data_IF_762161680425
#
_entry.id   IF_762161680425
#
_cell.length_a   1.000
_cell.length_b   1.000
_cell.length_c   1.000
_cell.angle_alpha   90.00
_cell.angle_beta   90.00
_cell.angle_gamma   90.00
#
_symmetry.space_group_name_H-M   'P 1'
#
loop_
_entity.id
_entity.type
_entity.pdbx_description
1 polymer ?
#
# COMPACT_ATOMS: atom_id res chain seq x y z
N UNK A 1 -14.56 5.90 -23.93
CA UNK A 1 -14.78 6.33 -22.40
C UNK A 1 -15.98 6.50 -22.78
N UNK A 2 -16.49 6.66 -21.69
CA UNK A 2 -18.12 7.71 -21.51
C UNK A 2 -17.66 8.37 -20.25
N UNK A 3 -18.55 9.63 -19.95
CA UNK A 3 -18.34 10.07 -18.66
C UNK A 3 -20.04 10.11 -17.81
N UNK A 4 -19.66 9.85 -16.59
CA UNK A 4 -20.93 9.69 -15.68
C UNK A 4 -20.97 11.25 -14.91
N UNK A 5 -22.41 12.16 -14.78
CA UNK A 5 -22.67 12.76 -14.00
C UNK A 5 -22.61 12.11 -12.74
N UNK A 6 -22.29 12.43 -11.74
CA UNK A 6 -22.42 12.16 -10.17
C UNK A 6 -22.33 13.37 -9.17
N UNK A 7 -23.33 13.19 -8.27
CA UNK A 7 -23.14 13.93 -7.12
C UNK A 7 -22.13 13.91 -6.16
N UNK A 8 -22.62 12.23 -6.07
CA UNK A 8 -21.01 11.60 -4.92
C UNK A 8 -20.73 10.55 -5.83
N UNK A 9 -18.86 10.50 -5.71
CA UNK A 9 -18.64 9.47 -6.20
C UNK A 9 -17.79 8.67 -4.97
N UNK A 10 -18.09 7.33 -5.13
CA UNK A 10 -17.29 6.60 -4.02
C UNK A 10 -16.17 6.02 -4.58
N UNK A 11 -14.88 5.99 -4.38
CA UNK A 11 -13.69 5.72 -4.02
C UNK A 11 -13.35 4.05 -3.46
N UNK A 12 -13.30 2.96 -3.97
CA UNK A 12 -13.44 1.37 -3.23
C UNK A 12 -12.14 0.81 -4.16
N UNK A 13 -11.27 1.22 -4.24
CA UNK A 13 -10.10 0.45 -5.30
C UNK A 13 -9.21 0.15 -5.11
N UNK A 14 -9.09 -0.13 -3.72
CA UNK A 14 -8.27 -0.93 -3.05
C UNK A 14 -6.31 0.14 -3.34
N UNK A 15 -5.37 -0.84 -2.79
CA UNK A 15 -4.38 0.01 -2.84
C UNK A 15 -3.29 0.14 -3.81
N UNK A 16 -1.79 0.31 -3.96
CA UNK A 16 -1.20 0.18 -4.59
C UNK A 16 -0.03 -0.81 -4.64
N UNK A 17 -0.47 -1.95 -4.53
CA UNK A 17 1.00 -3.00 -3.90
C UNK A 17 1.98 -3.19 -5.54
N UNK A 18 1.15 -2.89 -6.50
CA UNK A 18 1.89 -3.25 -7.87
C UNK A 18 2.84 -2.20 -7.97
N UNK A 19 3.12 -1.07 -6.91
CA UNK A 19 4.13 0.09 -7.03
C UNK A 19 5.54 -0.95 -6.60
N UNK A 20 5.68 -2.26 -6.10
CA UNK A 20 6.61 -2.99 -5.89
C UNK A 20 6.65 -4.25 -6.53
N UNK A 21 7.96 -4.73 -7.05
CA UNK A 21 8.62 -5.92 -7.90
C UNK A 21 7.97 -7.32 -6.89
N UNK A 22 8.09 -7.50 -5.79
CA UNK A 22 7.74 -8.15 -4.33
C UNK A 22 6.22 -7.96 -3.75
N UNK A 23 5.49 -8.45 -4.44
CA UNK A 23 4.25 -8.71 -3.36
C UNK A 23 3.24 -9.47 -3.48
N UNK A 24 2.53 -9.67 -2.47
CA UNK A 24 1.50 -10.29 -2.24
C UNK A 24 0.00 -9.94 -2.68
N UNK A 25 0.19 -8.78 -4.04
CA UNK A 25 -0.90 -8.56 -4.12
C UNK A 25 -1.63 -8.78 -6.03
N UNK A 26 -2.92 -8.51 -6.18
CA UNK A 26 -3.28 -8.85 -7.31
C UNK A 26 -2.45 -7.78 -8.24
N UNK A 27 -2.46 -8.36 -9.98
CA UNK A 27 -2.24 -7.35 -10.81
C UNK A 27 -2.42 -5.87 -11.16
N UNK A 28 -3.68 -6.52 -10.30
CA UNK A 28 -4.37 -4.66 -10.59
C UNK A 28 -4.52 -3.75 -9.50
N UNK A 29 -3.75 -4.02 -8.65
CA UNK A 29 -3.73 -3.63 -7.39
C UNK A 29 -2.52 -2.25 -7.71
N UNK A 30 -2.77 -1.25 -8.26
CA UNK A 30 -1.91 -0.32 -9.28
C UNK A 30 -2.68 1.13 -8.38
N UNK A 31 -3.35 0.98 -7.55
CA UNK A 31 -3.49 2.45 -6.77
C UNK A 31 -4.39 3.72 -7.86
N UNK A 32 -4.91 2.94 -9.22
CA UNK A 32 -5.45 4.09 -9.87
C UNK A 32 -6.67 5.14 -8.92
N UNK A 33 -7.46 4.54 -7.81
CA UNK A 33 -8.02 5.48 -7.67
C UNK A 33 -7.47 6.68 -6.69
N UNK A 34 -6.25 6.40 -5.86
CA UNK A 34 -5.18 7.43 -4.90
C UNK A 34 -4.93 8.39 -5.89
N UNK A 35 -4.28 7.54 -7.46
CA UNK A 35 -4.06 8.46 -8.23
C UNK A 35 -4.90 9.22 -8.95
N UNK A 36 -5.88 9.37 -9.54
CA UNK A 36 -6.88 9.82 -9.79
C UNK A 36 -7.53 10.66 -8.56
N UNK A 37 -7.67 10.26 -7.56
CA UNK A 37 -8.21 11.56 -6.27
C UNK A 37 -7.10 12.63 -6.47
N UNK A 38 -5.56 11.72 -6.28
CA UNK A 38 -4.44 12.98 -6.13
C UNK A 38 -4.58 14.39 -7.30
N UNK A 39 -4.90 13.85 -8.50
CA UNK A 39 -4.89 14.61 -9.87
C UNK A 39 -6.07 15.41 -9.64
N UNK A 40 -7.12 15.37 -8.94
CA UNK A 40 -8.50 15.72 -9.06
C UNK A 40 -8.05 16.61 -7.89
N UNK A 41 -6.73 16.83 -7.04
CA UNK A 41 -6.85 17.97 -5.94
C UNK A 41 -6.88 17.08 -4.63
N UNK A 42 -7.76 15.68 -4.42
CA UNK A 42 -7.59 15.41 -3.10
C UNK A 42 -6.54 15.27 -2.55
N UNK A 43 -6.69 15.51 -0.79
CA UNK A 43 -5.73 15.76 -0.02
C UNK A 43 -5.11 13.83 0.19
N UNK A 44 -4.22 13.95 -0.16
CA UNK A 44 -3.27 12.15 0.40
C UNK A 44 -2.73 12.19 1.31
N UNK A 45 -2.05 11.27 2.61
CA UNK A 45 -1.53 11.72 3.66
C UNK A 45 -1.47 9.90 4.07
N UNK A 46 0.04 9.95 4.79
CA UNK A 46 0.57 8.61 5.63
C UNK A 46 0.76 7.33 4.47
N UNK A 47 1.37 8.26 2.95
CA UNK A 47 1.84 7.43 1.62
C UNK A 47 3.20 6.38 1.97
N UNK A 48 3.88 7.34 2.14
CA UNK A 48 4.55 6.04 2.87
C UNK A 48 4.79 4.83 3.60
N UNK A 49 3.86 4.84 4.42
CA UNK A 49 3.61 4.05 5.38
C UNK A 49 3.22 2.46 4.31
N UNK A 50 4.03 1.67 3.91
CA UNK A 50 4.08 0.87 3.14
C UNK A 50 3.69 -0.69 3.79
N UNK A 51 3.28 -1.62 4.45
CA UNK A 51 3.37 -2.63 5.00
C UNK A 51 3.76 -4.01 4.08
N UNK A 52 5.04 -4.55 4.68
CA UNK A 52 5.49 -5.34 4.36
C UNK A 52 5.07 -6.63 4.88
N UNK A 53 4.80 -7.85 4.49
CA UNK A 53 4.54 -9.25 5.23
C UNK A 53 6.09 -9.58 5.25
N UNK A 54 6.31 -9.97 6.55
CA UNK A 54 7.38 -10.78 6.00
C UNK A 54 8.23 -12.28 5.42
N UNK A 55 6.43 -13.28 5.73
CA UNK A 55 6.57 -14.12 5.05
C UNK A 55 5.84 -14.51 3.98
N UNK A 56 6.39 -13.59 2.62
CA UNK A 56 5.64 -14.21 1.34
C UNK A 56 6.74 -15.39 0.83
N UNK A 57 5.88 -16.14 0.22
CA UNK A 57 6.54 -17.45 -0.77
C UNK A 57 8.13 -16.38 -1.57
N UNK A 58 9.19 -17.06 -1.53
CA UNK A 58 10.19 -16.42 -2.59
C UNK A 58 10.01 -17.48 -3.76
N UNK A 59 9.60 -17.33 -4.50
CA UNK A 59 9.07 -17.83 -5.61
C UNK A 59 8.90 -17.28 -7.16
N UNK A 60 9.11 -17.16 -8.18
CA UNK A 60 9.35 -16.60 -9.41
C UNK A 60 7.44 -16.03 -9.57
N UNK A 61 6.77 -16.83 -8.79
CA UNK A 61 5.02 -16.35 -9.29
C UNK A 61 4.94 -15.16 -8.33
N UNK A 62 3.83 -14.80 -9.51
CA UNK A 62 3.33 -13.34 -8.54
C UNK A 62 1.58 -13.17 -9.20
N UNK A 63 1.00 -12.90 -8.61
CA UNK A 63 1.32 -12.36 -6.55
C UNK A 63 1.84 -13.82 -6.14
N UNK A 64 2.82 -12.93 -5.17
CA UNK A 64 3.58 -13.96 -4.04
C UNK A 64 2.63 -14.64 -3.19
N UNK A 65 2.46 -16.23 -3.14
CA UNK A 65 1.58 -16.90 -2.18
C UNK A 65 1.90 -16.37 -0.63
N UNK A 66 1.15 -16.17 0.03
CA UNK A 66 1.21 -15.53 1.37
C UNK A 66 1.50 -16.72 2.19
N UNK A 67 2.48 -16.73 3.46
CA UNK A 67 2.65 -17.77 4.07
C UNK A 67 1.85 -17.06 5.43
N UNK A 68 0.76 -16.97 5.73
CA UNK A 68 0.11 -16.32 6.92
C UNK A 68 0.92 -16.49 7.95
N UNK A 69 0.62 -15.10 8.79
CA UNK A 69 0.82 -15.35 10.40
C UNK A 69 0.68 -16.26 11.26
N UNK A 70 -0.30 -16.76 11.08
CA UNK A 70 -0.95 -17.95 11.77
C UNK A 70 0.27 -18.97 12.08
N UNK A 71 1.14 -19.00 10.89
CA UNK A 71 2.07 -20.08 10.85
C UNK A 71 3.27 -19.90 12.03
N UNK A 72 3.57 -18.79 11.99
CA UNK A 72 4.68 -17.96 13.19
C UNK A 72 3.49 -18.28 14.27
N UNK A 73 2.30 -18.05 14.63
CA UNK A 73 1.90 -18.47 15.61
C UNK A 73 2.00 -19.67 16.12
N UNK A 74 2.12 -20.39 15.68
CA UNK A 74 2.11 -21.91 16.36
C UNK A 74 2.71 -22.13 15.56
N UNK A 75 4.42 -21.70 15.93
CA UNK A 75 5.35 -22.27 16.27
C UNK A 75 6.57 -22.28 14.91
N UNK A 76 6.11 -22.13 13.92
CA UNK A 76 6.52 -22.39 12.40
C UNK A 76 8.14 -21.16 12.93
N UNK A 77 9.49 -21.07 12.50
CA UNK A 77 10.59 -20.59 13.16
C UNK A 77 10.96 -19.75 11.52
N UNK A 78 11.55 -18.67 11.90
CA UNK A 78 12.59 -18.03 10.51
C UNK A 78 14.23 -18.62 11.19
N UNK A 79 14.57 -18.86 9.73
CA UNK A 79 15.96 -19.41 9.64
C UNK A 79 16.76 -18.39 8.89
N UNK A 80 18.11 -18.35 9.05
CA UNK A 80 18.82 -17.70 8.09
C UNK A 80 19.65 -18.82 7.69
N UNK A 81 20.75 -18.90 6.39
CA UNK A 81 21.56 -19.35 5.83
C UNK A 81 22.09 -20.49 6.58
N UNK A 82 22.65 -20.43 7.95
CA UNK A 82 23.44 -21.35 8.54
C UNK A 82 22.24 -21.63 9.14
N UNK A 83 20.98 -22.04 9.37
CA UNK A 83 19.98 -22.78 10.12
C UNK A 83 19.82 -21.90 11.29
N UNK A 84 20.52 -20.72 11.71
CA UNK A 84 20.23 -19.70 13.06
C UNK A 84 18.95 -19.03 13.10
N UNK A 85 18.43 -19.30 14.23
CA UNK A 85 17.41 -18.04 13.93
C UNK A 85 17.78 -16.70 14.91
N UNK A 86 16.98 -15.99 13.64
CA UNK A 86 17.63 -14.35 13.99
C UNK A 86 16.74 -13.52 14.67
N UNK A 87 15.58 -13.50 15.16
CA UNK A 87 14.39 -12.96 15.48
C UNK A 87 13.61 -13.26 15.80
N UNK A 88 12.88 -12.87 16.86
CA UNK A 88 11.52 -13.33 17.77
C UNK A 88 10.38 -13.03 16.36
N UNK A 89 9.87 -14.41 15.48
CA UNK A 89 8.59 -14.76 15.06
C UNK A 89 7.24 -13.80 15.23
N UNK A 90 7.40 -13.67 16.54
CA UNK A 90 5.92 -13.17 16.90
C UNK A 90 5.66 -11.42 17.35
N UNK A 91 7.09 -10.81 16.77
CA UNK A 91 7.34 -9.41 16.62
C UNK A 91 6.08 -8.63 15.95
N UNK A 92 6.42 -7.47 15.62
CA UNK A 92 4.96 -6.69 14.49
C UNK A 92 5.83 -6.58 13.12
N UNK A 93 4.91 -6.94 12.06
CA UNK A 93 5.35 -7.38 10.76
C UNK A 93 6.83 -6.32 10.54
N UNK A 94 6.56 -5.24 10.72
CA UNK A 94 7.65 -4.21 10.63
C UNK A 94 8.93 -4.77 11.07
N UNK A 95 9.00 -4.79 12.22
CA UNK A 95 10.05 -5.62 12.70
C UNK A 95 10.88 -6.70 12.43
N UNK A 96 9.89 -8.11 11.80
CA UNK A 96 9.97 -8.61 11.81
C UNK A 96 10.97 -8.96 10.02
N UNK A 97 10.18 -8.22 9.27
CA UNK A 97 10.45 -7.26 7.95
C UNK A 97 12.47 -6.96 7.40
N UNK A 98 12.47 -5.71 8.73
CA UNK A 98 13.76 -5.44 8.98
C UNK A 98 14.36 -6.55 9.38
N UNK A 99 14.08 -7.05 9.89
CA UNK A 99 15.42 -7.84 10.72
C UNK A 99 15.91 -9.24 9.27
N UNK A 100 14.36 -9.47 8.78
CA UNK A 100 14.92 -9.96 7.43
C UNK A 100 15.18 -9.83 6.34
N UNK A 101 15.50 -8.26 5.81
CA UNK A 101 16.18 -7.55 4.99
C UNK A 101 17.49 -7.52 5.23
N UNK A 102 17.79 -7.24 6.92
CA UNK A 102 19.49 -7.17 6.66
C UNK A 102 19.94 -8.34 7.06
N UNK A 103 19.29 -9.44 7.68
CA UNK A 103 19.77 -10.97 7.08
C UNK A 103 20.52 -11.13 6.33
N UNK A 104 18.95 -11.18 5.09
CA UNK A 104 19.22 -11.11 3.61
C UNK A 104 20.21 -10.62 3.30
N UNK A 105 20.65 -9.37 3.33
CA UNK A 105 21.87 -8.26 2.90
C UNK A 105 23.13 -8.45 3.06
N UNK A 106 23.12 -8.89 4.53
CA UNK A 106 24.33 -9.48 5.48
C UNK A 106 24.74 -10.64 4.86
N UNK A 107 23.98 -11.20 4.70
CA UNK A 107 24.88 -12.83 3.86
C UNK A 107 24.31 -12.87 2.35
N UNK A 108 24.36 -11.56 1.49
CA UNK A 108 24.13 -11.83 0.41
C UNK A 108 23.14 -12.88 -0.03
N UNK A 109 22.41 -13.00 0.23
CA UNK A 109 20.72 -13.59 0.48
C UNK A 109 19.48 -12.99 -0.47
N UNK A 110 19.30 -13.92 -1.25
CA UNK A 110 17.33 -12.95 -2.19
C UNK A 110 16.07 -13.71 -1.07
N UNK A 111 16.88 -14.50 -0.21
CA UNK A 111 15.15 -15.10 0.53
C UNK A 111 15.64 -16.12 2.47
N UNK A 112 14.98 -16.16 2.83
CA UNK A 112 15.35 -16.92 3.96
C UNK A 112 14.68 -18.03 3.81
N UNK A 113 14.52 -18.89 4.92
CA UNK A 113 13.31 -19.94 5.55
C UNK A 113 12.64 -19.86 6.38
N UNK A 114 11.17 -20.31 6.52
CA UNK A 114 10.32 -20.73 6.98
C UNK A 114 10.13 -22.11 7.76
N UNK A 115 10.67 -22.14 8.83
CA UNK A 115 10.91 -23.66 8.96
C UNK A 115 9.14 -24.19 9.72
N UNK A 116 8.92 -24.65 8.61
CA UNK A 116 7.29 -25.17 9.31
C UNK A 116 7.13 -26.41 9.89
N UNK A 117 8.42 -27.41 9.25
CA UNK A 117 8.68 -28.89 9.64
C UNK A 117 8.03 -29.17 11.28
N UNK A 118 8.19 -28.17 12.51
CA UNK A 118 7.98 -28.27 13.76
C UNK A 118 6.05 -28.06 13.77
N UNK A 119 5.31 -28.08 12.87
CA UNK A 119 4.35 -28.18 12.62
C UNK A 119 3.73 -29.19 12.53
N UNK A 120 2.46 -29.64 13.65
CA UNK A 120 1.41 -30.81 13.43
C UNK A 120 0.74 -30.76 12.90
N UNK A 121 0.18 -31.92 11.82
CA UNK A 121 -1.10 -31.67 11.01
C UNK A 121 -1.50 -30.03 10.19
N UNK A 122 -0.34 -30.03 9.16
CA UNK A 122 -0.08 -29.17 8.90
C UNK A 122 -1.45 -28.55 7.92
N UNK A 123 -1.49 -29.48 6.75
CA UNK A 123 -2.97 -29.67 6.21
C UNK A 123 -4.41 -29.32 6.70
N UNK A 124 -4.06 -30.51 8.15
CA UNK A 124 -5.30 -30.09 8.43
C UNK A 124 -5.61 -28.84 8.85
N UNK A 125 -4.51 -28.31 9.79
CA UNK A 125 -4.60 -26.47 9.72
C UNK A 125 -4.64 -25.76 9.00
N UNK A 126 -3.74 -26.08 7.96
CA UNK A 126 -3.97 -24.50 7.39
C UNK A 126 -3.69 -25.14 5.76
N UNK A 127 -5.72 -25.78 5.47
CA UNK A 127 -5.22 -26.51 3.86
C UNK A 127 -5.26 -25.74 2.72
N UNK A 128 -5.69 -24.12 2.69
CA UNK A 128 -5.13 -23.54 1.27
C UNK A 128 -3.37 -23.47 1.27
N UNK A 129 -2.68 -22.97 1.97
CA UNK A 129 -1.39 -23.01 2.28
C UNK A 129 -0.90 -24.65 1.76
N UNK A 130 -1.27 -25.52 2.21
CA UNK A 130 -1.00 -26.62 2.23
C UNK A 130 -1.15 -26.91 0.97
N UNK A 131 -2.06 -26.55 -0.02
CA UNK A 131 -2.77 -26.73 -1.27
C UNK A 131 -1.21 -25.61 -2.34
N UNK A 132 -1.23 -24.63 -1.95
CA UNK A 132 -0.68 -23.81 -2.57
C UNK A 132 0.98 -24.48 -2.57
N UNK A 133 1.47 -25.27 -1.46
CA UNK A 133 2.68 -25.18 -1.46
C UNK A 133 3.12 -26.27 -2.18
N UNK A 134 1.81 -27.47 -2.46
CA UNK A 134 1.87 -28.65 -3.15
C UNK A 134 2.26 -28.59 -5.12
N UNK A 135 1.29 -27.22 -5.05
CA UNK A 135 1.23 -27.12 -6.35
C UNK A 135 2.87 -25.97 -6.82
N UNK A 136 4.09 -25.80 -5.77
CA UNK A 136 4.77 -24.79 -6.10
C UNK A 136 6.12 -26.48 -5.72
N UNK A 137 5.54 -27.73 -5.56
CA UNK A 137 6.42 -28.70 -5.23
C UNK A 137 6.94 -29.05 -4.06
N UNK A 138 6.45 -27.96 -2.57
CA UNK A 138 6.85 -28.05 -1.52
C UNK A 138 6.07 -28.79 -0.34
N UNK A 139 6.91 -29.78 0.57
CA UNK A 139 6.12 -30.17 1.76
C UNK A 139 6.90 -29.74 3.03
N UNK A 140 5.55 -28.49 3.17
CA UNK A 140 6.15 -28.19 4.36
C UNK A 140 6.58 -29.16 6.13
N UNK A 141 6.21 -30.32 5.66
CA UNK A 141 6.66 -31.17 6.87
C UNK A 141 8.16 -31.75 6.71
N UNK A 142 9.03 -31.39 5.49
CA UNK A 142 10.27 -31.62 5.48
C UNK A 142 10.60 -30.68 4.87
N UNK A 143 10.57 -29.56 4.23
CA UNK A 143 10.82 -28.52 3.82
C UNK A 143 11.01 -27.63 4.41
N UNK A 144 12.30 -26.28 4.09
CA UNK A 144 12.12 -25.07 4.88
C UNK A 144 11.38 -24.17 3.64
N UNK A 145 10.50 -23.50 3.92
CA UNK A 145 10.18 -23.26 3.30
C UNK A 145 10.63 -21.54 3.02
N UNK A 146 11.30 -21.42 0.94
CA UNK A 146 11.79 -19.75 0.96
C UNK A 146 10.87 -19.20 1.18
N UNK A 147 11.36 -17.70 1.66
CA UNK A 147 10.46 -16.70 2.40
C UNK A 147 11.07 -15.10 2.23
N UNK A 148 10.43 -14.46 1.57
CA UNK A 148 10.70 -12.89 1.74
C UNK A 148 10.06 -11.74 2.25
N UNK A 149 10.10 -10.89 2.55
CA UNK A 149 9.42 -9.61 2.36
C UNK A 149 8.68 -9.10 1.43
N UNK A 150 7.27 -8.98 1.45
CA UNK A 150 6.27 -8.80 0.11
C UNK A 150 6.13 -7.51 0.27
N UNK A 151 5.67 -6.38 -0.44
CA UNK A 151 4.45 -5.61 -0.08
C UNK A 151 2.87 -6.27 0.16
N UNK A 152 2.39 -5.30 0.88
CA UNK A 152 1.52 -6.41 0.88
C UNK A 152 0.02 -5.81 1.92
N UNK A 153 0.68 -4.67 2.37
CA UNK A 153 -1.12 -3.13 2.55
C UNK A 153 -0.13 -1.69 2.50
N UNK A 154 -0.83 -0.95 2.00
CA UNK A 154 -0.92 0.71 1.90
C UNK A 154 -1.89 0.85 3.15
N UNK A 155 -0.85 1.97 3.82
CA UNK A 155 -1.55 2.15 5.40
C UNK A 155 -2.15 3.61 5.16
N UNK A 156 -1.52 4.39 4.58
CA UNK A 156 -1.91 5.40 3.89
C UNK A 156 -3.29 5.85 2.50
N UNK A 157 -3.32 6.67 2.11
CA UNK A 157 -3.67 7.05 0.78
C UNK A 157 -4.69 8.24 0.67
N UNK A 158 -6.04 7.95 0.37
CA UNK A 158 -6.67 9.04 0.48
C UNK A 158 -7.21 9.94 1.80
N UNK A 159 -7.05 11.11 2.01
CA UNK A 159 -7.35 11.36 2.98
C UNK A 159 -8.62 11.40 3.63
N UNK A 160 -9.53 11.39 4.71
CA UNK A 160 -10.97 10.78 4.93
C UNK A 160 -10.93 10.97 6.37
N UNK A 161 -12.75 11.56 6.64
CA UNK A 161 -12.88 11.97 7.87
C UNK A 161 -13.37 10.33 8.16
N UNK A 162 -13.83 10.48 9.76
CA UNK A 162 -14.73 9.12 9.89
C UNK A 162 -16.05 8.68 9.45
N UNK A 163 -16.10 9.17 8.24
CA UNK A 163 -17.58 8.96 7.52
C UNK A 163 -17.50 8.75 6.06
N UNK A 164 -15.77 8.48 5.66
CA UNK A 164 -15.01 8.39 4.37
C UNK A 164 -15.50 9.81 3.20
N UNK A 165 -15.51 10.56 3.90
CA UNK A 165 -15.81 12.48 3.09
C UNK A 165 -13.96 12.77 2.77
N UNK A 166 -13.76 12.48 1.68
CA UNK A 166 -12.59 13.39 1.15
C UNK A 166 -12.22 15.02 1.45
N UNK A 167 -10.97 15.59 1.41
CA UNK A 167 -11.02 17.13 0.96
C UNK A 167 -12.05 17.87 0.09
N UNK A 168 -12.10 16.55 -1.36
CA UNK A 168 -13.25 17.24 -2.27
C UNK A 168 -14.66 17.21 -1.67
N UNK A 169 -15.33 17.89 -1.88
CA UNK A 169 -16.73 17.99 -1.65
C UNK A 169 -17.77 16.99 -2.69
N UNK A 170 -18.63 15.93 -2.46
CA UNK A 170 -19.33 14.72 -3.12
C UNK A 170 -17.53 13.86 -3.66
N UNK A 171 -16.63 13.84 -3.14
CA UNK A 171 -15.53 12.68 -3.24
C UNK A 171 -15.55 11.88 -2.11
N UNK A 172 -15.72 10.40 -2.17
CA UNK A 172 -15.64 9.89 -1.10
C UNK A 172 -14.45 8.97 -1.32
N UNK A 173 -14.01 8.30 0.15
CA UNK A 173 -13.16 6.68 -0.30
C UNK A 173 -13.38 6.06 0.87
N UNK A 174 -13.14 4.55 0.79
CA UNK A 174 -13.28 3.68 1.94
C UNK A 174 -12.67 2.33 1.41
N UNK A 175 -11.64 1.59 2.54
CA UNK A 175 -11.08 0.72 2.26
C UNK A 175 -9.69 0.96 2.07
N UNK A 176 -8.72 -0.07 1.53
CA UNK A 176 -7.25 0.33 1.53
C UNK A 176 -7.07 1.31 0.32
N UNK A 177 -8.20 2.12 -0.07
CA UNK A 177 -7.68 3.25 -0.94
C UNK A 177 -7.24 4.54 -0.09
N UNK A 178 -7.41 4.46 0.96
CA UNK A 178 -7.97 5.68 2.21
C UNK A 178 -6.94 5.64 3.74
N UNK A 179 -6.68 6.92 3.67
CA UNK A 179 -5.98 7.42 5.35
C UNK A 179 -7.39 7.85 5.99
N UNK A 180 -7.65 6.88 6.45
CA UNK A 180 -8.69 7.02 7.60
C UNK A 180 -8.24 7.27 9.13
N UNK A 181 -7.02 6.52 9.22
CA UNK A 181 -5.86 6.92 10.43
C UNK A 181 -6.30 5.68 11.51
N UNK A 182 -6.82 4.64 10.58
CA UNK A 182 -7.28 3.56 11.74
C UNK A 182 -5.88 2.69 11.82
N UNK A 183 -5.08 2.44 10.54
CA UNK A 183 -4.05 1.83 10.37
C UNK A 183 -2.26 2.50 11.38
N UNK A 184 -2.49 3.57 11.39
CA UNK A 184 -1.37 4.84 11.52
C UNK A 184 -0.31 4.24 10.80
N UNK A 185 0.78 3.96 11.15
CA UNK A 185 2.57 3.63 10.80
C UNK A 185 1.94 2.32 10.64
N UNK A 186 1.72 1.33 10.84
CA UNK A 186 1.53 0.01 10.80
C UNK A 186 0.37 -0.92 11.17
N UNK A 187 -0.52 -1.42 9.95
CA UNK A 187 -1.93 -1.96 10.10
C UNK A 187 -1.70 -3.72 11.27
N UNK A 188 -2.94 -3.69 11.99
CA UNK A 188 -2.83 -4.35 12.62
C UNK A 188 -2.99 -5.79 11.58
N UNK A 189 -2.53 -6.83 11.57
CA UNK A 189 -3.16 -8.19 10.73
C UNK A 189 -4.69 -8.33 11.01
N UNK A 190 -5.27 -8.72 9.72
CA UNK A 190 -6.46 -8.45 9.87
C UNK A 190 -7.53 -7.54 9.51
N UNK A 191 -6.84 -6.11 10.37
CA UNK A 191 -7.61 -4.80 10.33
C UNK A 191 -8.26 -4.30 9.08
N UNK A 192 -7.73 -4.81 8.10
CA UNK A 192 -8.57 -3.92 6.61
C UNK A 192 -9.48 -4.54 6.01
N UNK A 193 -9.90 -5.96 6.20
CA UNK A 193 -11.59 -6.21 6.44
C UNK A 193 -12.32 -5.72 7.37
N UNK A 194 -12.07 -5.39 8.78
CA UNK A 194 -12.80 -4.83 9.44
C UNK A 194 -13.01 -3.25 9.29
N UNK A 195 -11.90 -2.52 8.67
CA UNK A 195 -12.05 -1.07 8.50
C UNK A 195 -12.81 -0.93 7.07
N UNK A 196 -13.00 -1.84 6.00
CA UNK A 196 -13.94 -2.00 4.69
C UNK A 196 -15.08 -2.28 5.25
N UNK A 197 -15.59 -3.09 6.20
CA UNK A 197 -16.69 -3.36 6.58
C UNK A 197 -17.54 -2.42 7.36
N UNK A 198 -16.78 -1.52 8.57
CA UNK A 198 -17.43 -0.40 8.98
C UNK A 198 -17.50 1.01 8.32
N UNK A 199 -15.99 1.10 7.45
CA UNK A 199 -16.21 2.71 7.07
C UNK A 199 -17.11 2.81 5.89
N UNK A 200 -17.18 1.55 4.88
CA UNK A 200 -18.06 1.33 3.97
C UNK A 200 -20.13 1.47 3.77
N UNK A 201 -20.45 1.32 5.06
CA UNK A 201 -21.91 1.34 5.40
C UNK A 201 -21.84 2.99 6.24
N UNK A 202 -20.78 3.43 6.44
CA UNK A 202 -20.51 4.54 7.03
C UNK A 202 -20.83 5.70 6.17
N UNK A 203 -19.89 5.83 4.67
CA UNK A 203 -20.14 6.78 4.01
C UNK A 203 -21.45 6.64 3.02
N UNK A 204 -22.05 5.46 3.19
CA UNK A 204 -23.33 5.65 2.44
C UNK A 204 -24.34 5.90 3.29
N UNK A 205 -24.76 5.89 4.63
CA UNK A 205 -25.33 6.75 5.41
C UNK A 205 -24.70 8.44 5.29
N UNK A 206 -23.91 8.70 5.43
CA UNK A 206 -23.29 10.01 5.56
C UNK A 206 -24.10 10.50 3.90
N UNK A 207 -24.08 10.11 2.86
CA UNK A 207 -24.28 10.12 1.80
C UNK A 207 -26.04 10.80 1.63
N UNK A 208 -26.61 9.25 2.32
CA UNK A 208 -27.87 9.61 2.56
C UNK A 208 -28.35 10.46 3.15
N UNK A 209 -27.71 10.78 4.45
CA UNK A 209 -28.35 11.75 5.11
C UNK A 209 -27.86 13.06 4.72
N UNK A 210 -27.34 13.21 3.03
CA UNK A 210 -27.06 14.29 2.44
C UNK A 210 -26.22 15.14 2.36
N UNK A 211 -25.20 14.74 2.99
CA UNK A 211 -24.00 14.98 3.27
C UNK A 211 -22.95 15.60 2.20
N UNK A 212 -22.31 16.81 2.24
CA UNK A 212 -21.71 16.88 1.07
C UNK A 212 -19.97 17.41 0.97
N UNK A 213 -19.66 17.49 2.11
CA UNK A 213 -18.17 17.38 2.87
C UNK A 213 -17.49 17.01 3.35
N UNK A 214 -16.01 17.06 4.07
CA UNK A 214 -15.25 16.32 5.45
C UNK A 214 -15.74 17.02 6.36
N UNK A 215 -15.72 16.30 7.58
CA UNK A 215 -15.67 16.77 9.20
C UNK A 215 -14.60 16.88 9.70
N UNK A 216 -14.30 17.33 10.95
CA UNK A 216 -12.80 17.30 11.76
C UNK A 216 -12.93 16.11 12.73
N UNK A 217 -12.60 14.88 12.18
CA UNK A 217 -13.08 13.95 12.72
C UNK A 217 -12.24 12.90 12.00
N UNK A 218 -11.32 11.50 12.44
CA UNK A 218 -10.54 11.18 12.77
C UNK A 218 -9.04 11.30 11.53
N UNK A 219 -8.41 11.10 10.75
CA UNK A 219 -7.15 11.67 9.85
C UNK A 219 -7.83 12.90 9.49
N UNK A 220 -8.32 13.50 9.24
CA UNK A 220 -9.12 15.03 8.40
C UNK A 220 -8.63 15.85 9.91
N UNK A 221 -8.64 15.45 11.06
CA UNK A 221 -8.29 16.65 12.07
C UNK A 221 -7.04 17.27 11.47
N UNK A 222 -6.45 16.14 11.28
CA UNK A 222 -4.88 16.93 10.60
C UNK A 222 -4.42 18.47 9.95
N UNK A 223 -6.13 18.24 8.83
CA UNK A 223 -5.74 19.15 7.70
C UNK A 223 -7.04 20.01 8.59
N UNK A 224 -8.28 19.65 8.86
CA UNK A 224 -8.99 20.89 9.06
C UNK A 224 -8.90 21.57 10.68
N UNK A 225 -8.22 21.02 11.88
CA UNK A 225 -7.70 21.15 12.76
C UNK A 225 -8.93 20.83 13.61
N UNK A 226 -8.54 21.34 14.40
CA UNK A 226 -9.67 20.80 15.92
C UNK A 226 -10.23 22.33 16.02
N UNK A 227 -11.14 22.77 15.28
CA UNK A 227 -12.12 23.19 15.21
C UNK A 227 -13.85 22.68 15.18
N UNK A 228 -13.99 23.01 16.31
CA UNK A 228 -15.63 21.90 17.36
C UNK A 228 -16.70 22.72 16.20
N UNK A 229 -16.57 22.67 14.73
CA UNK A 229 -17.77 23.01 14.36
C UNK A 229 -18.98 22.08 14.93
N UNK A 230 -20.08 23.27 15.35
CA UNK A 230 -21.26 22.88 16.04
C UNK A 230 -21.94 21.81 15.25
N UNK A 231 -22.21 20.39 15.77
CA UNK A 231 -23.77 19.48 15.47
C UNK A 231 -23.33 18.30 16.93
N UNK A 232 -24.52 19.08 17.84
CA UNK A 232 -24.08 17.53 18.90
C UNK A 232 -24.14 16.10 18.82
N UNK A 233 -23.19 15.60 19.10
CA UNK A 233 -23.42 13.99 19.36
C UNK A 233 -24.64 14.19 20.20
N UNK A 234 -25.59 12.89 19.90
CA UNK A 234 -26.32 12.28 20.68
C UNK A 234 -25.19 11.55 21.69
N UNK A 235 -25.38 12.13 23.38
CA UNK A 235 -24.89 11.17 24.40
C UNK A 235 -25.45 9.84 24.51
N UNK A 236 -24.27 8.63 24.45
CA UNK A 236 -24.82 7.84 24.68
C UNK A 236 -23.31 6.68 24.30
N UNK A 237 -22.43 6.85 25.37
CA UNK A 237 -21.26 5.73 24.99
C UNK A 237 -20.28 6.26 26.40
N UNK A 238 -20.39 5.03 27.14
CA UNK A 238 -19.73 5.31 28.82
C UNK A 238 -18.26 5.25 28.26
N UNK A 239 -17.51 6.43 29.13
CA UNK A 239 -16.26 6.78 29.01
C UNK A 239 -15.61 5.35 29.67
N UNK A 240 -14.26 5.08 29.02
CA UNK A 240 -13.35 4.00 29.25
C UNK A 240 -12.23 4.17 28.12
N UNK A 241 -11.21 5.22 28.77
CA UNK A 241 -10.16 4.63 28.54
C UNK A 241 -9.24 5.82 28.58
N UNK A 242 -8.33 5.93 29.37
CA UNK A 242 -7.59 7.20 28.72
C UNK A 242 -6.01 6.26 28.36
N UNK A 243 -5.88 6.46 26.82
CA UNK A 243 -4.45 6.40 26.32
C UNK A 243 -4.41 7.58 25.45
N UNK A 244 -3.85 8.63 25.98
CA UNK A 244 -3.02 9.62 25.26
C UNK A 244 -2.01 9.18 25.10
N UNK A 245 -1.86 8.27 23.74
CA UNK A 245 -0.89 8.57 22.57
C UNK A 245 -0.89 9.83 21.41
N UNK A 246 0.11 10.70 21.97
CA UNK A 246 0.59 11.50 21.13
C UNK A 246 0.60 11.31 19.85
N UNK A 247 -0.29 11.12 19.04
CA UNK A 247 -0.53 10.92 17.35
C UNK A 247 0.20 12.41 17.10
N UNK A 248 1.64 12.54 17.39
CA UNK A 248 2.78 13.04 16.77
C UNK A 248 2.52 13.07 14.88
N UNK A 249 1.79 12.61 14.52
CA UNK A 249 1.69 12.64 12.77
C UNK A 249 0.82 13.64 12.59
N UNK A 250 2.27 14.97 11.70
CA UNK A 250 1.64 16.07 10.91
C UNK A 250 1.55 15.09 9.62
N UNK A 251 0.42 15.13 9.23
CA UNK A 251 -0.23 14.86 7.96
C UNK A 251 0.52 16.42 6.56
N UNK A 252 1.76 15.94 6.51
CA UNK A 252 3.04 16.45 5.78
C UNK A 252 1.42 16.40 4.46
N UNK A 253 1.06 17.50 4.17
CA UNK A 253 0.39 18.28 3.22
C UNK A 253 1.45 17.75 2.15
N UNK A 254 1.16 16.80 0.96
CA UNK A 254 2.22 16.90 -0.14
C UNK A 254 2.21 18.39 -0.98
N UNK A 255 2.87 18.82 -0.86
CA UNK A 255 3.22 20.29 -1.74
C UNK A 255 2.88 19.57 -2.73
N UNK A 256 1.59 20.44 -3.42
CA UNK A 256 0.95 20.10 -4.66
C UNK A 256 2.14 20.51 -5.75
N UNK A 257 2.95 20.10 -5.95
CA UNK A 257 4.19 20.23 -7.51
C UNK A 257 2.83 20.83 -8.17
N UNK A 258 2.86 21.23 -9.07
CA UNK A 258 1.91 21.58 -10.12
C UNK A 258 1.71 20.42 -11.08
N UNK A 259 0.32 19.60 -10.68
CA UNK A 259 0.10 18.28 -11.15
C UNK A 259 0.44 18.82 -12.85
N UNK A 260 1.06 18.26 -14.05
CA UNK A 260 1.19 19.27 -15.05
C UNK A 260 -0.26 19.06 -15.55
N UNK A 261 -0.48 19.99 -15.85
CA UNK A 261 -1.58 21.19 -16.22
C UNK A 261 -1.98 20.01 -17.33
N UNK A 262 -2.88 18.32 -17.44
CA UNK A 262 -2.87 17.80 -18.39
C UNK A 262 -3.96 18.34 -19.07
N UNK A 263 -4.28 18.35 -20.29
CA UNK A 263 -5.04 19.12 -20.93
C UNK A 263 -6.72 17.64 -20.75
N UNK A 264 -7.70 18.29 -20.69
CA UNK A 264 -8.40 17.27 -20.82
C UNK A 264 -8.87 16.57 -22.09
N UNK A 265 -8.81 15.23 -21.57
CA UNK A 265 -9.36 14.25 -22.92
C UNK A 265 -9.81 15.06 -23.71
N UNK A 266 -8.96 15.72 -25.14
CA UNK A 266 -9.64 16.17 -26.39
C UNK A 266 -10.87 14.98 -26.80
N UNK A 267 -12.13 15.47 -27.45
CA UNK A 267 -12.70 14.11 -27.65
C UNK A 267 -11.91 13.43 -29.17
N UNK A 268 -12.04 12.04 -28.76
CA UNK A 268 -11.75 11.28 -29.49
C UNK A 268 -11.76 10.91 -31.29
N UNK A 269 -10.61 11.79 -31.57
CA UNK A 269 -10.70 11.91 -33.14
C UNK A 269 -10.62 10.20 -33.04
N UNK A 270 -11.58 9.35 -34.11
CA UNK A 270 -12.06 7.66 -34.02
C UNK A 270 -10.69 7.31 -34.66
N UNK A 271 -9.63 7.40 -35.03
CA UNK A 271 -8.25 6.22 -35.68
C UNK A 271 -7.99 5.91 -34.66
N UNK A 272 -8.69 5.13 -34.08
CA UNK A 272 -7.93 3.95 -33.13
C UNK A 272 -6.83 2.76 -33.66
N UNK A 273 -5.58 3.43 -33.85
CA UNK A 273 -4.52 2.88 -34.64
C UNK A 273 -4.38 1.31 -33.78
N UNK A 274 -4.42 0.40 -34.45
CA UNK A 274 -4.05 -0.80 -33.53
C UNK A 274 -2.37 -0.95 -32.83
N UNK A 275 -2.18 -0.65 -31.60
CA UNK A 275 -0.97 -0.99 -30.82
C UNK A 275 0.09 -1.90 -31.69
N UNK A 276 1.15 -1.80 -31.81
CA UNK A 276 1.93 -2.53 -32.43
C UNK A 276 2.21 -3.30 -31.32
N UNK A 277 2.52 -4.92 -31.39
CA UNK A 277 2.95 -5.60 -30.88
C UNK A 277 4.01 -4.95 -29.77
N UNK A 278 5.05 -4.30 -30.49
CA UNK A 278 6.28 -3.57 -29.53
C UNK A 278 5.51 -1.99 -28.30
N UNK A 279 4.28 -1.99 -28.58
CA UNK A 279 4.04 -0.86 -27.80
C UNK A 279 3.70 -1.69 -26.30
N UNK A 280 2.89 -2.55 -26.38
CA UNK A 280 2.59 -3.42 -24.93
C UNK A 280 3.99 -3.77 -24.33
N UNK A 281 4.63 -4.29 -24.97
CA UNK A 281 5.86 -5.02 -24.11
C UNK A 281 6.91 -3.68 -23.76
N UNK A 282 6.70 -2.26 -24.16
CA UNK A 282 7.54 -1.20 -23.57
C UNK A 282 6.92 -0.83 -22.71
N UNK A 283 5.68 -0.84 -22.67
CA UNK A 283 4.67 -0.81 -21.20
C UNK A 283 4.91 -1.53 -20.22
N UNK A 284 5.04 -2.51 -20.53
CA UNK A 284 5.19 -3.77 -19.44
C UNK A 284 6.85 -3.76 -18.57
N UNK A 285 8.21 -3.24 -19.88
CA UNK A 285 9.22 -2.80 -19.16
C UNK A 285 8.91 -1.63 -18.51
N UNK A 286 8.60 -0.53 -18.78
CA UNK A 286 8.04 0.36 -18.06
C UNK A 286 7.56 0.26 -16.67
N UNK A 287 6.63 -0.29 -16.35
CA UNK A 287 5.89 -1.35 -15.46
C UNK A 287 7.14 -1.53 -14.34
N UNK A 288 8.18 -2.42 -14.89
CA UNK A 288 9.46 -3.43 -14.47
C UNK A 288 9.89 -2.41 -13.59
N UNK A 289 10.57 -1.51 -14.53
CA UNK A 289 11.39 -0.25 -13.71
C UNK A 289 11.09 0.21 -12.69
N UNK A 290 9.40 0.56 -12.40
CA UNK A 290 8.78 1.12 -11.90
C UNK A 290 9.32 0.33 -10.46
N UNK A 291 8.35 -1.05 -10.51
CA UNK A 291 8.18 -2.22 -9.37
C UNK A 291 10.07 -1.98 -8.81
N UNK A 292 11.15 -2.03 -9.79
CA UNK A 292 12.74 -2.21 -9.32
C UNK A 292 12.78 -1.48 -8.19
N UNK A 293 12.92 -0.09 -9.18
CA UNK A 293 13.33 1.11 -8.25
C UNK A 293 12.43 0.98 -7.12
N UNK A 294 11.18 1.00 -7.16
CA UNK A 294 10.72 1.36 -5.97
C UNK A 294 10.65 -0.06 -4.61
N UNK A 295 11.55 -1.07 -4.92
CA UNK A 295 11.84 -2.03 -4.18
C UNK A 295 12.80 -1.95 -3.62
N UNK A 296 14.20 -1.44 -4.30
CA UNK A 296 15.15 -1.17 -3.91
C UNK A 296 15.34 0.08 -3.51
N UNK A 297 14.61 1.60 -3.97
CA UNK A 297 15.11 2.84 -3.13
C UNK A 297 13.91 2.93 -1.68
N UNK A 298 12.82 2.79 -2.28
CA UNK A 298 11.34 2.70 -1.06
C UNK A 298 11.06 1.40 -0.34
N UNK A 299 11.68 0.58 -0.62
CA UNK A 299 11.28 -0.96 0.44
C UNK A 299 11.10 -0.82 1.76
N UNK A 300 11.48 -1.60 1.96
CA UNK A 300 11.92 -2.09 3.76
C UNK A 300 12.77 -1.02 4.56
N UNK A 301 14.09 -0.94 3.88
CA UNK A 301 14.93 -0.34 4.58
C UNK A 301 15.45 0.69 3.52
N UNK A 302 15.43 1.95 3.82
CA UNK A 302 15.35 3.42 2.97
C UNK A 302 16.67 4.46 3.41
N UNK A 303 16.80 5.15 2.89
CA UNK A 303 18.47 6.31 2.87
C UNK A 303 17.39 7.66 1.75
N UNK A 304 17.55 8.57 2.10
CA UNK A 304 18.17 9.25 1.21
C UNK A 304 18.47 9.33 0.02
N UNK A 305 19.32 8.61 -0.15
CA UNK A 305 20.35 8.42 -1.27
C UNK A 305 19.28 7.67 -2.25
N UNK A 306 19.12 6.37 -1.79
CA UNK A 306 18.11 5.31 -1.88
C UNK A 306 16.83 5.46 -2.90
N UNK A 307 16.05 6.97 -1.74
CA UNK A 307 14.96 6.91 -2.06
C UNK A 307 14.46 7.95 -3.60
N UNK A 308 15.81 9.16 -3.55
CA UNK A 308 16.25 10.01 -4.92
C UNK A 308 16.85 9.47 -5.87
N UNK A 309 17.32 8.28 -5.67
CA UNK A 309 17.40 7.49 -7.28
C UNK A 309 16.34 6.63 -7.53
N UNK A 310 15.61 6.62 -6.76
CA UNK A 310 13.94 5.83 -6.95
C UNK A 310 13.38 6.76 -7.71
N UNK A 311 13.26 8.07 -7.24
CA UNK A 311 12.26 9.31 -7.73
C UNK A 311 13.06 9.66 -8.83
N UNK A 312 14.31 9.76 -9.37
CA UNK A 312 14.73 9.98 -10.28
C UNK A 312 14.76 8.72 -11.84
N UNK A 313 14.23 7.60 -11.42
CA UNK A 313 13.98 6.29 -12.26
C UNK A 313 12.17 6.72 -12.54
N UNK A 314 11.63 6.87 -11.54
CA UNK A 314 10.18 7.04 -11.87
C UNK A 314 10.20 8.44 -12.74
N UNK A 315 10.74 9.63 -12.21
CA UNK A 315 10.53 10.71 -13.72
C UNK A 315 11.09 10.24 -14.38
N UNK A 316 11.91 9.49 -14.95
CA UNK A 316 12.21 9.26 -16.53
C UNK A 316 11.19 8.06 -17.16
N UNK A 317 10.60 7.49 -16.20
CA UNK A 317 9.61 6.52 -16.55
C UNK A 317 8.31 7.28 -17.38
N UNK A 318 8.04 8.03 -16.01
CA UNK A 318 6.72 9.30 -16.22
C UNK A 318 7.45 10.09 -17.98
N UNK A 319 8.55 10.41 -18.04
CA UNK A 319 8.75 11.69 -19.37
C UNK A 319 8.71 10.49 -20.37
N UNK A 320 9.11 8.88 -20.60
CA UNK A 320 8.79 8.33 -21.36
C UNK A 320 7.22 7.98 -22.17
N UNK A 321 6.40 8.02 -21.05
CA UNK A 321 5.49 7.56 -21.20
C UNK A 321 4.57 9.30 -21.64
N UNK A 322 5.13 10.31 -21.53
CA UNK A 322 4.19 11.49 -22.04
C UNK A 322 3.70 11.74 -23.52
N UNK A 323 4.64 10.96 -24.13
CA UNK A 323 4.07 11.16 -25.65
C UNK A 323 3.93 9.88 -26.18
N UNK A 324 3.09 8.79 -25.72
CA UNK A 324 2.53 7.84 -25.70
C UNK A 324 1.00 7.48 -26.03
N UNK A 325 0.58 6.51 -26.63
CA UNK A 325 -0.69 7.05 -26.87
C UNK A 325 -1.58 6.26 -25.05
N UNK A 326 -2.59 6.91 -25.05
CA UNK A 326 -3.44 6.16 -23.70
C UNK A 326 -4.33 5.36 -24.08
N UNK A 327 -3.38 4.29 -24.05
CA UNK A 327 -4.38 2.76 -23.21
C UNK A 327 -4.38 2.61 -21.62
N UNK A 328 -5.08 1.90 -21.50
CA UNK A 328 -5.14 1.36 -19.93
C UNK A 328 -3.45 0.86 -19.38
N UNK A 329 -3.08 0.14 -20.01
CA UNK A 329 -1.68 -0.50 -19.52
C UNK A 329 -0.91 0.79 -18.98
N UNK A 330 -1.10 1.80 -20.03
CA UNK A 330 -0.20 3.40 -19.67
C UNK A 330 -0.82 3.64 -18.92
N UNK A 331 -1.67 4.07 -18.83
CA UNK A 331 -2.86 4.88 -17.96
C UNK A 331 -2.12 4.38 -16.28
N UNK A 332 -2.17 2.80 -16.25
CA UNK A 332 -1.98 2.00 -15.12
C UNK A 332 -0.31 2.28 -14.68
N UNK A 333 0.60 2.68 -15.78
CA UNK A 333 1.83 2.77 -15.50
C UNK A 333 2.38 4.39 -14.73
N UNK A 334 1.37 4.93 -15.68
CA UNK A 334 1.51 6.57 -15.29
C UNK A 334 1.31 6.94 -14.00
N UNK A 335 0.06 5.96 -13.41
CA UNK A 335 -0.27 6.45 -11.97
C UNK A 335 0.76 5.81 -10.75
N UNK A 336 1.03 4.71 -11.33
CA UNK A 336 2.27 3.94 -10.54
C UNK A 336 3.29 5.05 -10.27
N UNK A 337 3.53 5.40 -11.49
CA UNK A 337 5.11 6.41 -11.68
C UNK A 337 4.68 7.77 -10.80
N UNK A 338 2.83 8.13 -10.48
CA UNK A 338 2.81 9.35 -9.85
C UNK A 338 2.50 9.06 -8.45
N UNK A 339 2.22 7.63 -8.26
CA UNK A 339 2.32 7.13 -6.40
C UNK A 339 3.03 7.27 -5.90
N UNK A 340 4.38 6.62 -7.21
CA UNK A 340 5.66 6.48 -6.43
C UNK A 340 6.62 7.57 -5.93
N UNK A 341 6.28 8.56 -6.85
CA UNK A 341 7.04 9.57 -6.65
C UNK A 341 6.10 10.53 -5.07
N UNK A 342 5.21 10.81 -5.53
CA UNK A 342 4.26 11.04 -4.04
C UNK A 342 4.40 10.51 -3.06
N UNK A 343 4.53 9.04 -2.94
CA UNK A 343 5.24 7.99 -1.70
C UNK A 343 6.99 8.41 -1.26
N UNK A 344 7.86 8.77 -2.31
CA UNK A 344 8.79 9.14 -2.09
C UNK A 344 9.22 10.21 -1.46
N UNK A 345 8.36 11.21 -1.99
CA UNK A 345 8.12 12.75 -1.49
C UNK A 345 8.07 12.83 0.06
N UNK A 346 7.11 12.08 0.23
CA UNK A 346 6.45 11.96 1.86
C UNK A 346 7.50 10.93 2.77
N UNK A 347 8.23 10.63 1.90
CA UNK A 347 9.02 9.35 2.97
C UNK A 347 10.47 10.25 3.15
N UNK A 348 10.90 11.13 1.99
CA UNK A 348 12.26 12.02 1.71
C UNK A 348 11.66 13.30 3.23
N UNK A 349 10.20 13.82 2.85
CA UNK A 349 10.18 14.62 4.14
C UNK A 349 10.27 14.12 5.52
N UNK A 350 9.97 12.58 6.02
CA UNK A 350 9.84 12.40 7.21
C UNK A 350 10.95 11.76 7.80
N UNK A 351 11.81 12.55 8.41
CA UNK A 351 12.94 12.11 9.09
C UNK A 351 13.26 11.63 10.50
N UNK A 352 12.54 10.56 9.86
CA UNK A 352 12.10 9.54 11.64
C UNK A 352 12.19 7.84 10.76
N UNK A 353 12.20 6.64 11.83
CA UNK A 353 12.07 5.95 11.64
C UNK A 353 10.93 5.16 12.65
N UNK A 354 8.88 4.90 11.42
CA UNK A 354 8.27 4.68 12.48
C UNK A 354 7.32 3.53 11.88
N UNK A 355 6.68 2.52 12.44
CA UNK A 355 6.23 1.48 11.66
C UNK A 355 7.00 0.79 10.50
N UNK A 356 5.94 0.77 9.45
CA UNK A 356 6.67 0.80 7.84
C UNK A 356 7.83 1.41 7.03
N UNK A 357 7.79 2.51 8.22
CA UNK A 357 8.72 3.35 7.15
C UNK A 357 9.93 3.40 8.08
N UNK A 358 10.90 2.66 7.37
CA UNK A 358 12.41 2.82 7.94
C UNK A 358 13.32 3.32 7.37
N UNK A 359 14.08 4.88 7.74
CA UNK A 359 14.88 5.40 7.59
C UNK A 359 16.31 4.99 8.73
N UNK A 360 17.42 4.69 7.48
CA UNK A 360 18.66 3.92 7.79
C UNK A 360 19.59 5.24 8.42
N UNK A 361 19.46 6.56 7.49
CA UNK A 361 20.22 7.60 7.81
C UNK A 361 19.11 8.69 8.96
N UNK A 362 18.40 8.08 10.17
CA UNK A 362 17.85 8.94 10.97
C UNK A 362 17.51 7.69 12.17
#
# INVERSE_FOLDING_TARGET
PFSVAARNVLLATGGAGQLFWITTNPSVATGDGVAMAMRAGAVVADFEFFQFHPTALALPSMPRPLLSEALRGHGALLRDRDGERFVDELKPRDVVSRAMTRTMLDQNMDHLWLDATVLEDFALRFPTIADDLTQEGLDPAKDWLPVAPAAHHQCGGILTDLDGATSLPGLWAAGETTCSGVHGANRLASNSLLEGMVFGPRVVEAVAAGRRGARSTGAMRTLLGNKAGGASEPAGGTETAEAGADIGGRAVPIPTSPVPNWPPPDAADGSAAQPAADAGQVVADLRGRIQRAMTVGAGVLRSGESLANARSELEAVGAELAGRARTQAAEEVRNLADLGVAMIDVALARRESRGCHTREDF
#
